data_IF_226459531454
#
_entry.id   IF_226459531454
#
_cell.length_a   1.000
_cell.length_b   1.000
_cell.length_c   1.000
_cell.angle_alpha   90.00
_cell.angle_beta   90.00
_cell.angle_gamma   90.00
#
_symmetry.space_group_name_H-M   'P 1'
#
loop_
_entity.id
_entity.type
_entity.pdbx_description
1 polymer ?
#
# COMPACT_ATOMS: atom_id res chain seq x y z
N UNK A 1 -8.40 -1.80 -0.73
CA UNK A 1 -9.28 -3.12 -1.01
C UNK A 1 -10.02 -2.86 -2.01
N UNK A 2 -9.96 -4.31 -3.09
CA UNK A 2 -11.28 -4.21 -3.73
C UNK A 2 -12.98 -4.96 -3.16
N UNK A 3 -13.72 -4.50 -4.26
CA UNK A 3 -15.19 -4.79 -3.57
C UNK A 3 -14.99 -6.52 -3.33
N UNK A 4 -14.42 -7.34 -3.62
CA UNK A 4 -14.10 -8.44 -3.70
C UNK A 4 -13.50 -8.91 -2.70
N UNK A 5 -12.82 -7.87 -1.63
CA UNK A 5 -11.78 -8.21 -0.42
C UNK A 5 -10.40 -8.37 -0.67
N UNK A 6 -9.99 -7.92 -2.02
CA UNK A 6 -8.59 -8.48 -2.46
C UNK A 6 -7.99 -7.39 -1.88
N UNK A 7 -6.56 -7.24 -1.79
CA UNK A 7 -5.49 -5.72 -1.44
C UNK A 7 -4.76 -5.94 -2.64
N UNK A 8 -4.56 -4.92 -3.44
CA UNK A 8 -3.59 -4.57 -3.94
C UNK A 8 -2.03 -4.48 -3.86
N UNK A 9 -1.11 -5.45 -4.93
CA UNK A 9 -0.06 -5.38 -4.31
C UNK A 9 0.95 -4.98 -5.29
N UNK A 10 2.07 -4.11 -5.58
CA UNK A 10 3.16 -3.87 -6.94
C UNK A 10 4.09 -4.56 -6.62
N UNK A 11 4.93 -5.12 -7.68
CA UNK A 11 6.33 -5.54 -7.38
C UNK A 11 7.20 -4.25 -8.03
N UNK A 12 7.99 -3.83 -7.60
CA UNK A 12 8.89 -2.78 -7.72
C UNK A 12 10.16 -3.06 -7.71
N UNK A 13 11.41 -2.79 -8.58
CA UNK A 13 12.75 -2.95 -8.29
C UNK A 13 12.95 -1.49 -7.66
N UNK A 14 14.03 -2.10 -6.65
CA UNK A 14 14.24 -1.10 -5.71
C UNK A 14 15.83 -1.15 -5.56
N UNK A 15 16.83 0.08 -6.23
CA UNK A 15 18.31 0.01 -6.41
C UNK A 15 19.04 -0.10 -5.21
N UNK A 16 18.25 0.11 -3.96
CA UNK A 16 19.24 0.30 -3.12
C UNK A 16 19.67 -1.11 -2.56
N UNK A 17 18.16 -1.84 -2.63
CA UNK A 17 18.78 -3.33 -2.20
C UNK A 17 18.91 -4.62 -3.99
N UNK A 18 18.89 -4.00 -4.73
CA UNK A 18 18.98 -4.66 -6.00
C UNK A 18 18.30 -5.57 -6.27
N UNK A 19 17.00 -5.40 -6.02
CA UNK A 19 16.19 -6.65 -6.33
C UNK A 19 14.78 -5.92 -6.25
N UNK A 20 13.75 -7.10 -6.91
CA UNK A 20 12.39 -6.75 -7.05
C UNK A 20 11.46 -7.27 -6.03
N UNK A 21 10.88 -5.98 -5.48
CA UNK A 21 10.14 -6.54 -4.16
C UNK A 21 8.74 -6.56 -4.09
N UNK A 22 7.85 -7.42 -3.18
CA UNK A 22 6.15 -6.67 -3.13
C UNK A 22 6.28 -6.20 -2.28
N UNK A 23 4.84 -4.55 -2.34
CA UNK A 23 4.78 -3.57 -1.35
C UNK A 23 3.64 -3.25 -1.92
N UNK A 24 3.03 -3.01 -0.70
CA UNK A 24 1.53 -2.18 -0.68
C UNK A 24 1.75 -0.58 -1.90
N UNK A 25 0.99 -0.13 -2.47
CA UNK A 25 1.10 1.40 -3.06
C UNK A 25 1.59 2.61 -2.31
N UNK A 26 2.43 2.81 -2.41
CA UNK A 26 2.98 4.11 -2.25
C UNK A 26 3.86 4.73 -2.62
N UNK A 27 3.48 6.49 -2.27
CA UNK A 27 4.35 7.40 -2.75
C UNK A 27 5.02 8.09 -1.47
N UNK A 28 5.85 9.77 -2.08
CA UNK A 28 6.23 10.67 -1.58
C UNK A 28 5.67 11.32 -1.41
N UNK A 29 5.77 12.30 0.19
CA UNK A 29 5.20 13.77 0.28
C UNK A 29 6.54 14.75 0.04
N UNK A 30 6.68 15.70 -0.93
CA UNK A 30 8.02 15.91 -1.30
C UNK A 30 7.72 17.98 -1.06
N UNK A 31 6.55 18.05 -0.02
CA UNK A 31 6.37 19.02 0.44
C UNK A 31 5.68 18.85 2.14
N UNK A 32 5.67 19.80 2.70
CA UNK A 32 4.81 20.34 3.93
C UNK A 32 2.83 20.01 3.40
N UNK A 33 2.67 19.50 3.90
CA UNK A 33 1.23 19.07 3.78
C UNK A 33 0.61 18.63 4.61
N UNK A 34 -1.19 19.13 4.61
CA UNK A 34 -1.72 18.74 6.12
C UNK A 34 -2.54 17.73 5.45
N UNK A 35 -3.58 16.74 6.66
CA UNK A 35 -3.90 15.98 6.68
C UNK A 35 -4.69 15.16 5.14
N UNK A 36 -5.52 16.57 4.67
CA UNK A 36 -6.38 16.50 3.40
C UNK A 36 -5.20 16.11 2.11
N UNK A 37 -4.16 16.80 2.29
CA UNK A 37 -3.44 16.53 0.76
C UNK A 37 -2.85 15.03 1.21
N UNK A 38 -2.59 15.26 2.06
CA UNK A 38 -1.74 14.03 2.69
C UNK A 38 -2.64 12.57 1.61
N UNK A 39 -4.05 12.90 2.24
CA UNK A 39 -5.00 11.69 1.55
C UNK A 39 -5.20 11.72 0.05
N UNK A 40 -5.24 13.02 -0.57
CA UNK A 40 -5.30 13.05 -1.96
C UNK A 40 -3.84 12.44 -2.19
N UNK A 41 -2.31 12.91 -2.25
CA UNK A 41 -1.65 12.02 -2.38
C UNK A 41 -1.78 10.56 -2.44
N UNK A 42 -2.32 9.76 -1.46
CA UNK A 42 -2.34 8.64 -1.42
C UNK A 42 -3.24 8.00 -2.56
N UNK A 43 -4.20 8.66 -2.58
CA UNK A 43 -5.27 8.64 -3.68
C UNK A 43 -4.79 8.56 -5.29
N UNK A 44 -3.62 9.53 -5.12
CA UNK A 44 -3.12 9.52 -6.23
C UNK A 44 -1.82 8.65 -6.88
N UNK A 45 -1.00 8.33 -5.83
CA UNK A 45 -0.41 7.24 -5.91
C UNK A 45 -0.78 5.83 -6.31
N UNK A 46 -1.58 5.24 -5.55
CA UNK A 46 -2.72 4.58 -5.42
C UNK A 46 -3.32 3.97 -7.05
N UNK A 47 -3.16 5.31 -7.87
CA UNK A 47 -4.14 5.41 -8.90
C UNK A 47 -2.98 4.95 -10.20
N UNK A 48 -1.72 6.20 -9.90
CA UNK A 48 -0.50 5.94 -10.87
C UNK A 48 0.18 4.35 -11.09
N UNK A 49 -0.03 4.14 -9.75
CA UNK A 49 1.17 2.47 -9.46
C UNK A 49 -0.11 1.64 -10.00
N UNK A 50 -1.36 1.16 -9.68
CA UNK A 50 -1.76 0.27 -10.03
C UNK A 50 -2.96 0.01 -11.14
N UNK A 51 -3.68 1.72 -10.98
CA UNK A 51 -4.56 1.58 -12.00
C UNK A 51 -6.60 1.98 -11.15
N UNK A 52 -5.71 1.60 -10.22
CA UNK A 52 -7.39 1.63 -8.93
C UNK A 52 -7.41 2.97 -8.27
N UNK A 53 -8.76 3.29 -8.42
CA UNK A 53 -9.44 4.04 -7.46
C UNK A 53 -10.86 3.96 -6.90
N UNK A 54 -10.56 4.69 -5.92
CA UNK A 54 -11.99 4.95 -4.83
C UNK A 54 -13.06 4.61 -6.01
N UNK A 55 -13.44 3.74 -5.28
CA UNK A 55 -14.90 3.41 -6.36
C UNK A 55 -16.36 4.60 -5.40
N UNK A 56 -17.34 4.27 -5.95
CA UNK A 56 -18.53 5.73 -5.61
C UNK A 56 -18.61 4.87 -4.40
N UNK A 57 -18.49 5.94 -3.47
CA UNK A 57 -19.43 5.86 -2.13
C UNK A 57 -18.08 5.08 -1.44
N UNK A 58 -17.31 4.78 -1.22
CA UNK A 58 -15.42 4.00 -0.85
C UNK A 58 -15.57 5.33 0.44
N UNK A 59 -14.46 4.75 1.08
CA UNK A 59 -13.92 5.50 2.15
C UNK A 59 -12.60 5.44 2.06
N UNK A 60 -11.90 6.41 3.01
CA UNK A 60 -10.62 6.25 3.28
C UNK A 60 -10.10 6.40 4.27
N UNK A 61 -9.57 5.62 5.03
CA UNK A 61 -9.41 5.54 6.79
C UNK A 61 -8.38 5.80 7.00
N UNK A 62 -7.93 6.96 7.76
CA UNK A 62 -6.66 6.65 8.36
C UNK A 62 -6.56 5.83 9.36
N UNK A 63 -5.07 5.53 8.98
CA UNK A 63 -4.53 4.83 10.35
C UNK A 63 -3.77 4.88 11.43
N UNK A 64 -2.76 6.28 11.05
CA UNK A 64 -2.36 7.06 11.56
C UNK A 64 -0.72 6.81 10.32
N UNK A 65 0.38 6.95 11.15
CA UNK A 65 1.92 6.90 11.05
C UNK A 65 2.78 6.08 11.75
N UNK A 66 4.06 5.48 11.34
CA UNK A 66 4.63 5.35 12.41
C UNK A 66 5.96 5.73 11.71
N UNK A 67 7.25 5.63 12.28
CA UNK A 67 8.57 5.97 11.88
C UNK A 67 9.12 4.55 11.29
N UNK A 68 9.68 4.83 9.84
CA UNK A 68 10.49 3.27 9.02
C UNK A 68 11.88 3.40 9.89
N UNK A 69 12.48 4.17 10.46
CA UNK A 69 13.78 3.99 11.29
C UNK A 69 14.04 4.64 11.93
N UNK A 70 13.49 5.04 13.62
CA UNK A 70 13.81 5.77 14.25
C UNK A 70 14.91 6.05 14.86
N UNK A 71 15.94 5.48 14.92
CA UNK A 71 17.48 5.63 15.23
C UNK A 71 18.03 5.85 14.44
N UNK A 72 17.76 6.54 13.22
CA UNK A 72 18.52 6.80 12.28
C UNK A 72 17.95 8.06 11.55
N UNK A 73 16.76 8.58 11.72
CA UNK A 73 16.03 9.26 10.68
C UNK A 73 14.56 9.50 11.41
N UNK A 74 13.96 10.81 11.18
CA UNK A 74 12.91 11.00 11.45
C UNK A 74 12.00 10.57 9.95
N UNK A 75 12.03 9.69 9.47
CA UNK A 75 11.10 9.56 8.27
C UNK A 75 10.18 8.54 8.81
N UNK A 76 8.65 9.06 8.43
CA UNK A 76 7.38 8.68 8.62
C UNK A 76 6.62 7.96 7.48
N UNK A 77 6.18 7.19 7.73
CA UNK A 77 4.66 6.68 6.61
C UNK A 77 3.49 7.14 7.14
N UNK A 78 2.69 7.50 6.71
CA UNK A 78 1.01 7.68 6.76
C UNK A 78 0.65 6.81 6.31
N UNK A 79 -0.01 5.90 7.14
CA UNK A 79 -1.12 4.54 6.42
C UNK A 79 -2.76 4.85 6.84
N UNK A 80 -2.95 4.57 5.01
CA UNK A 80 -4.69 4.59 4.62
C UNK A 80 -5.54 3.56 4.51
N UNK A 81 -6.69 3.01 4.74
CA UNK A 81 -7.10 2.12 4.40
C UNK A 81 -7.88 2.43 3.34
N UNK A 82 -8.12 2.23 2.15
CA UNK A 82 -8.73 2.61 1.12
C UNK A 82 -9.73 1.34 0.52
N UNK A 83 -11.11 1.73 0.57
CA UNK A 83 -11.88 0.74 0.39
C UNK A 83 -13.58 1.10 0.15
N UNK A 84 -14.10 0.29 -1.18
CA UNK A 84 -13.54 -0.62 -1.88
C UNK A 84 -13.04 0.24 -2.76
N UNK A 85 -11.77 0.00 -3.83
CA UNK A 85 -11.26 0.69 -4.99
C UNK A 85 -11.84 -0.30 -6.12
N UNK A 86 -11.60 0.32 -7.25
CA UNK A 86 -11.87 -0.48 -8.37
C UNK A 86 -10.88 -0.08 -9.44
N UNK A 87 -11.16 -0.86 -10.75
CA UNK A 87 -10.27 0.30 -11.89
C UNK A 87 -10.65 0.97 -12.50
N UNK A 88 -10.09 1.60 -12.93
CA UNK A 88 -10.19 3.13 -13.46
C UNK A 88 -10.36 2.50 -14.86
N UNK A 89 -11.49 3.67 -15.36
CA UNK A 89 -11.76 3.98 -16.92
C UNK A 89 -10.23 3.94 -17.86
N UNK A 90 -9.60 5.07 -17.13
CA UNK A 90 -8.46 5.35 -17.86
C UNK A 90 -7.19 5.46 -16.61
N UNK A 91 -6.15 4.25 -17.47
CA UNK A 91 -4.97 4.70 -16.91
C UNK A 91 -3.84 4.73 -17.75
N UNK A 92 -2.63 5.48 -16.86
CA UNK A 92 -1.21 6.03 -17.57
C UNK A 92 -0.37 5.74 -16.42
N UNK A 93 0.36 4.56 -16.37
CA UNK A 93 1.76 4.90 -15.62
C UNK A 93 2.72 6.12 -15.95
N UNK A 94 2.76 6.63 -15.25
CA UNK A 94 4.24 7.53 -15.23
C UNK A 94 5.42 7.18 -15.57
N UNK A 95 5.84 7.55 -16.93
CA UNK A 95 7.15 7.08 -17.35
C UNK A 95 8.12 7.42 -16.50
N UNK A 96 9.32 6.61 -15.96
CA UNK A 96 9.78 6.27 -14.72
C UNK A 96 9.75 5.51 -13.83
N UNK A 97 8.57 4.98 -13.34
CA UNK A 97 7.87 4.13 -12.47
C UNK A 97 9.02 2.47 -12.36
N UNK A 98 9.24 1.97 -11.63
CA UNK A 98 9.69 0.68 -11.57
C UNK A 98 9.29 -0.29 -11.49
N UNK A 99 7.99 -0.49 -11.80
CA UNK A 99 6.94 -1.58 -11.00
C UNK A 99 6.66 -2.43 -12.64
N UNK A 100 7.07 -3.84 -12.33
CA UNK A 100 7.33 -4.73 -13.16
C UNK A 100 5.59 -5.67 -13.02
N UNK A 101 4.62 -5.60 -11.94
CA UNK A 101 3.58 -5.89 -11.43
C UNK A 101 2.79 -5.28 -11.02
N UNK A 102 1.79 -5.68 -11.08
CA UNK A 102 0.33 -5.37 -9.79
C UNK A 102 -0.80 -6.54 -9.72
N UNK A 103 -1.08 -7.08 -8.62
CA UNK A 103 -1.62 -8.15 -8.30
C UNK A 103 -2.50 -7.66 -6.92
N UNK A 104 -4.27 -8.09 -7.61
CA UNK A 104 -4.63 -8.20 -5.94
C UNK A 104 -5.16 -9.41 -5.45
N UNK A 105 -4.57 -9.63 -4.01
CA UNK A 105 -4.32 -11.12 -3.68
C UNK A 105 -5.31 -10.89 -2.46
N UNK A 106 -6.10 -12.16 -2.30
CA UNK A 106 -6.53 -12.47 -1.00
C UNK A 106 -5.79 -12.12 0.05
N UNK A 107 -6.72 -12.17 1.23
CA UNK A 107 -5.77 -12.06 3.06
C UNK A 107 -5.02 -13.16 3.26
N UNK A 108 -5.47 -14.59 2.62
CA UNK A 108 -4.87 -15.82 3.11
C UNK A 108 -3.49 -15.64 2.15
N UNK A 109 -3.59 -15.53 1.15
CA UNK A 109 -2.44 -15.57 0.01
C UNK A 109 -1.35 -14.28 0.72
N UNK A 110 -1.96 -13.03 0.88
CA UNK A 110 -1.02 -11.66 1.71
C UNK A 110 -0.40 -12.31 3.08
N UNK A 111 -1.41 -13.11 3.89
CA UNK A 111 -0.51 -13.61 5.19
C UNK A 111 0.24 -14.33 4.80
N UNK A 112 0.47 -15.42 3.61
CA UNK A 112 1.00 -16.64 3.09
C UNK A 112 2.39 -16.12 2.53
N UNK A 113 2.17 -14.92 2.11
CA UNK A 113 3.50 -14.32 1.30
C UNK A 113 3.96 -13.41 2.23
N UNK A 114 3.31 -13.10 3.41
CA UNK A 114 4.47 -12.53 4.55
C UNK A 114 5.17 -13.61 4.82
N UNK A 115 4.30 -14.96 5.49
CA UNK A 115 4.83 -16.01 6.00
C UNK A 115 6.32 -16.62 5.83
N UNK A 116 5.98 -16.74 4.40
CA UNK A 116 7.37 -16.89 3.38
C UNK A 116 8.42 -15.98 3.68
N UNK A 117 8.17 -15.21 3.15
CA UNK A 117 8.98 -13.71 3.27
C UNK A 117 9.29 -13.60 1.62
N UNK A 118 8.08 -13.78 0.51
CA UNK A 118 7.90 -13.31 -0.29
C UNK A 118 7.84 -11.78 -0.17
N UNK A 119 6.82 -10.78 0.95
CA UNK A 119 7.07 -9.48 0.98
C UNK A 119 7.79 -9.17 2.42
N UNK A 120 8.51 -8.73 1.80
CA UNK A 120 9.72 -7.83 2.83
C UNK A 120 10.18 -6.28 2.73
N UNK A 121 9.05 -5.72 2.32
CA UNK A 121 8.66 -4.26 2.82
C UNK A 121 8.48 -3.99 4.14
N UNK A 122 9.26 -3.02 5.48
CA UNK A 122 9.05 -2.84 6.01
C UNK A 122 7.48 -1.97 6.39
N UNK A 123 7.39 -1.92 5.20
CA UNK A 123 5.61 -0.48 5.05
C UNK A 123 4.51 -1.50 4.78
N UNK A 124 4.83 -2.60 4.23
CA UNK A 124 3.82 -3.47 4.23
C UNK A 124 3.35 -3.68 5.13
N UNK A 125 4.35 -4.73 5.71
CA UNK A 125 4.53 -5.48 7.20
C UNK A 125 3.73 -4.49 8.24
N UNK A 126 3.92 -3.66 8.35
CA UNK A 126 3.47 -2.28 9.30
C UNK A 126 2.31 -2.11 9.34
N UNK A 127 1.60 -2.17 7.62
CA UNK A 127 0.33 -1.41 7.57
C UNK A 127 -0.42 -2.70 8.00
N UNK A 128 -0.13 -4.55 7.54
CA UNK A 128 -0.56 -5.42 7.89
C UNK A 128 -1.10 -6.01 9.48
N UNK A 129 0.46 -5.27 10.34
CA UNK A 129 -0.14 -5.60 11.73
C UNK A 129 -1.20 -4.87 12.06
N UNK A 130 -1.10 -3.36 11.79
CA UNK A 130 -2.09 -2.04 12.02
C UNK A 130 -3.31 -2.63 11.58
N UNK A 131 -3.88 -2.92 10.43
CA UNK A 131 -4.76 -3.48 10.19
C UNK A 131 -5.37 -4.89 10.43
N UNK A 132 -4.40 -5.48 10.69
CA UNK A 132 -4.98 -7.28 11.89
C UNK A 132 -4.96 -6.49 13.42
N UNK A 133 -4.46 -5.77 13.83
CA UNK A 133 -4.56 -5.16 15.01
C UNK A 133 -6.04 -4.34 15.61
N UNK A 134 -6.40 -3.52 14.21
CA UNK A 134 -7.84 -2.59 14.26
C UNK A 134 -9.03 -3.52 13.68
N UNK A 135 -8.59 -4.90 13.59
CA UNK A 135 -9.91 -5.56 13.29
C UNK A 135 -10.39 -5.81 11.61
N UNK A 136 -9.62 -5.37 10.76
CA UNK A 136 -10.35 -5.06 9.56
C UNK A 136 -9.42 -6.06 9.01
N UNK A 137 -8.26 -6.73 9.40
CA UNK A 137 -8.42 -8.10 8.52
C UNK A 137 -7.84 -9.22 9.59
N UNK A 138 -8.61 -10.40 9.49
CA UNK A 138 -8.13 -11.63 10.22
C UNK A 138 -6.69 -12.48 10.17
N UNK A 139 -6.08 -12.68 11.58
CA UNK A 139 -5.09 -13.53 11.66
C UNK A 139 -5.30 -15.08 11.79
N UNK A 140 -5.74 -15.82 10.78
CA UNK A 140 -6.19 -17.07 10.66
C UNK A 140 -4.82 -18.09 11.35
N UNK A 141 -4.96 -18.14 13.10
CA UNK A 141 -3.22 -19.28 13.30
C UNK A 141 -4.13 -20.38 12.71
N UNK A 142 -3.23 -20.51 11.51
CA UNK A 142 -2.69 -22.03 11.01
C UNK A 142 -1.58 -22.87 12.15
#
# INVERSE_FOLDING_TARGET
MTEDGKFLLIKEERIPVRAAIWSMPAGQIDHEADEGEIRKIALKELHEETGYGLAPGGEIISLGYFFTSAGLTDEHCYFFFVRPVQKASKHKREEGEAILECRAVGTDELWRMIAEGDIRDSNTLAICARLAARGFISIDAR
#
